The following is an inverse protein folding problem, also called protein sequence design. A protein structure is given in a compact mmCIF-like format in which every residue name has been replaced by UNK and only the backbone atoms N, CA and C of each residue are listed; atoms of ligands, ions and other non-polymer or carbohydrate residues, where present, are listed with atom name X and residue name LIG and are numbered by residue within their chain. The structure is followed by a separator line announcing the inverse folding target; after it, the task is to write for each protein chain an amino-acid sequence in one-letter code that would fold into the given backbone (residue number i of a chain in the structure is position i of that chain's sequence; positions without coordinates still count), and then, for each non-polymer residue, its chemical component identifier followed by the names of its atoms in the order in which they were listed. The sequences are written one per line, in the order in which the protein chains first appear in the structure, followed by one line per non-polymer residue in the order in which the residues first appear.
data_IF_170238436727
#
_entry.id   IF_170238436727
#
_cell.length_a   1.000
_cell.length_b   1.000
_cell.length_c   1.000
_cell.angle_alpha   90.00
_cell.angle_beta   90.00
_cell.angle_gamma   90.00
#
_symmetry.space_group_name_H-M   'P 1'
#
loop_
_entity.id
_entity.type
_entity.pdbx_description
1 polymer ?
#
# COMPACT_ATOMS: atom_id res chain seq x y z
N UNK A 1 10.38 -4.06 -17.96
CA UNK A 1 11.38 -4.92 -16.85
C UNK A 1 12.60 -4.95 -17.81
N UNK A 2 13.04 -4.31 -18.90
CA UNK A 2 14.57 -3.63 -19.56
C UNK A 2 15.45 -3.29 -19.17
N UNK A 3 15.53 -2.24 -17.84
CA UNK A 3 16.12 -1.92 -17.42
C UNK A 3 17.08 -2.96 -16.35
N UNK A 4 16.80 -4.14 -15.86
CA UNK A 4 17.67 -5.02 -15.32
C UNK A 4 18.47 -5.23 -15.59
N UNK A 5 19.38 -5.02 -16.07
CA UNK A 5 21.24 -5.71 -16.84
C UNK A 5 21.15 -7.46 -16.66
N UNK A 6 20.91 -7.86 -15.19
CA UNK A 6 21.29 -9.17 -15.02
C UNK A 6 19.81 -9.55 -14.94
N UNK A 7 18.60 -9.22 -15.43
CA UNK A 7 17.59 -9.83 -15.30
C UNK A 7 16.93 -10.21 -13.79
N UNK A 8 17.09 -9.99 -12.91
CA UNK A 8 16.72 -10.04 -11.62
C UNK A 8 15.30 -9.50 -11.40
N UNK A 9 14.79 -8.32 -11.88
CA UNK A 9 13.44 -7.86 -11.94
C UNK A 9 12.62 -8.87 -12.80
N UNK A 10 11.10 -9.13 -12.49
CA UNK A 10 10.38 -10.22 -12.63
C UNK A 10 9.04 -9.51 -12.43
N UNK A 11 7.82 -10.03 -13.52
CA UNK A 11 6.76 -9.95 -12.86
C UNK A 11 5.82 -11.18 -12.85
N UNK A 12 5.17 -11.61 -11.73
CA UNK A 12 5.00 -12.84 -11.19
C UNK A 12 3.63 -13.50 -11.78
N UNK A 13 3.25 -14.49 -12.93
CA UNK A 13 2.18 -14.65 -13.18
C UNK A 13 0.68 -14.83 -12.39
N UNK A 14 0.88 -14.70 -11.39
CA UNK A 14 0.09 -15.48 -10.38
C UNK A 14 -0.79 -14.45 -9.77
N UNK A 15 0.37 -13.52 -9.44
CA UNK A 15 -0.17 -12.35 -8.61
C UNK A 15 0.00 -10.83 -9.03
N UNK A 16 0.21 -10.98 -10.30
CA UNK A 16 0.83 -9.80 -10.93
C UNK A 16 2.22 -8.89 -10.42
N UNK A 17 2.51 -9.35 -9.50
CA UNK A 17 3.50 -8.53 -8.55
C UNK A 17 5.02 -8.16 -9.21
N UNK A 18 5.21 -7.18 -9.34
CA UNK A 18 7.18 -7.42 -9.91
C UNK A 18 7.84 -7.41 -8.68
N UNK A 19 8.69 -8.65 -8.74
CA UNK A 19 9.40 -9.02 -7.52
C UNK A 19 10.72 -8.68 -8.07
N UNK A 20 11.88 -9.10 -7.83
CA UNK A 20 13.35 -8.96 -7.30
C UNK A 20 13.74 -9.85 -6.77
N UNK A 21 14.69 -10.96 -8.01
CA UNK A 21 15.23 -12.05 -7.57
C UNK A 21 16.36 -11.59 -6.98
N UNK A 22 16.98 -12.09 -5.41
CA UNK A 22 17.55 -11.06 -4.53
C UNK A 22 19.52 -11.89 -5.34
N UNK A 23 19.35 -13.68 -5.74
CA UNK A 23 20.44 -14.38 -6.04
C UNK A 23 20.79 -13.70 -7.74
N UNK A 24 20.27 -13.22 -8.37
CA UNK A 24 20.37 -12.81 -9.37
C UNK A 24 20.77 -11.02 -9.74
N UNK A 25 20.32 -10.43 -8.21
CA UNK A 25 20.48 -8.81 -8.11
C UNK A 25 22.01 -9.03 -8.39
N UNK A 26 22.88 -8.03 -8.31
CA UNK A 26 23.98 -7.54 -8.49
C UNK A 26 23.88 -5.68 -8.29
N UNK A 27 22.96 -5.38 -7.79
CA UNK A 27 23.11 -3.97 -7.22
C UNK A 27 24.07 -3.33 -8.11
N UNK A 28 23.45 -3.12 -9.33
CA UNK A 28 24.17 -1.87 -9.80
C UNK A 28 23.12 -0.63 -10.02
N UNK A 29 22.37 -0.62 -9.66
CA UNK A 29 21.53 0.50 -9.58
C UNK A 29 20.71 0.97 -10.69
N UNK A 30 20.83 0.23 -11.65
CA UNK A 30 20.49 0.76 -13.22
C UNK A 30 18.26 0.39 -12.81
N UNK A 31 17.74 -0.16 -12.22
CA UNK A 31 16.44 -0.30 -11.62
C UNK A 31 15.78 1.11 -11.08
N UNK A 32 16.71 1.58 -9.77
CA UNK A 32 16.48 2.61 -9.36
C UNK A 32 16.40 4.23 -10.28
N UNK A 33 17.40 4.04 -11.13
CA UNK A 33 17.86 5.01 -12.00
C UNK A 33 16.40 5.63 -13.40
N UNK A 34 16.01 4.10 -13.51
CA UNK A 34 14.69 3.82 -14.65
C UNK A 34 13.49 3.91 -13.79
N UNK A 35 13.16 3.81 -12.72
CA UNK A 35 11.83 3.82 -11.63
C UNK A 35 11.66 5.61 -11.97
N UNK A 36 10.61 5.89 -12.34
CA UNK A 36 10.14 7.24 -12.28
C UNK A 36 9.33 7.55 -10.71
N UNK A 37 9.31 6.38 -10.35
CA UNK A 37 8.54 6.99 -8.61
C UNK A 37 9.52 6.83 -7.62
N UNK A 38 10.81 6.86 -7.59
CA UNK A 38 12.03 6.73 -6.83
C UNK A 38 11.81 5.61 -5.70
N UNK A 39 11.11 4.59 -5.68
CA UNK A 39 10.79 3.98 -4.82
C UNK A 39 11.77 2.57 -4.32
N UNK A 40 12.37 2.35 -5.51
CA UNK A 40 13.74 1.66 -4.96
C UNK A 40 15.01 1.69 -4.37
N UNK A 41 14.87 0.93 -3.11
CA UNK A 41 16.25 1.26 -2.16
C UNK A 41 17.29 0.26 -2.27
N UNK A 42 18.42 0.39 -1.71
CA UNK A 42 18.99 -0.01 -1.80
C UNK A 42 19.89 -0.76 -0.54
N UNK A 43 19.51 -2.04 0.77
CA UNK A 43 20.01 -2.83 1.37
C UNK A 43 20.09 -3.85 1.89
N UNK A 44 20.60 -4.49 2.47
CA UNK A 44 20.35 -5.96 3.01
C UNK A 44 18.88 -5.85 3.56
N UNK A 45 18.85 -7.07 2.66
CA UNK A 45 16.99 -7.59 3.22
C UNK A 45 17.11 -8.78 3.99
N UNK A 46 16.49 -9.14 5.15
CA UNK A 46 16.83 -10.55 5.66
C UNK A 46 16.00 -11.43 4.85
N UNK A 47 15.84 -11.45 3.28
CA UNK A 47 15.05 -12.34 2.64
C UNK A 47 16.03 -12.93 1.59
N UNK A 48 17.15 -11.48 1.49
CA UNK A 48 18.38 -12.06 0.45
C UNK A 48 19.83 -12.28 0.92
N UNK A 49 20.55 -12.77 0.37
CA UNK A 49 22.24 -14.06 0.93
C UNK A 49 22.54 -12.55 1.69
N UNK A 50 22.21 -13.46 3.32
CA UNK A 50 23.73 -12.32 4.33
C UNK A 50 24.48 -12.17 4.09
N UNK A 51 24.62 -10.95 4.20
CA UNK A 51 26.05 -9.60 3.95
C UNK A 51 25.97 -8.89 2.60
N UNK A 52 24.62 -9.19 1.63
CA UNK A 52 24.13 -9.04 0.28
C UNK A 52 23.43 -7.44 0.15
N UNK A 53 23.84 -7.01 -0.57
CA UNK A 53 23.41 -5.56 -0.72
C UNK A 53 22.20 -5.97 -1.56
N UNK A 54 21.24 -5.41 -1.79
CA UNK A 54 20.42 -5.68 -3.18
C UNK A 54 19.23 -4.77 -3.42
N UNK A 55 18.64 -4.59 -4.31
CA UNK A 55 17.46 -3.58 -4.72
C UNK A 55 16.19 -4.30 -3.99
N UNK A 56 15.89 -3.57 -3.38
CA UNK A 56 14.89 -3.96 -2.39
C UNK A 56 13.66 -2.81 -2.66
N UNK A 57 12.18 -3.16 -2.50
CA UNK A 57 11.18 -2.82 -3.01
C UNK A 57 9.89 -3.16 -2.29
N UNK A 58 8.75 -3.13 -2.35
CA UNK A 58 7.44 -3.31 -2.07
C UNK A 58 7.09 -4.64 -2.66
N UNK A 59 6.64 -6.03 -2.48
CA UNK A 59 6.35 -7.31 -2.56
C UNK A 59 5.02 -7.10 -3.02
N UNK A 60 4.09 -6.47 -2.48
CA UNK A 60 2.92 -6.61 -2.40
C UNK A 60 2.58 -7.65 -1.39
N UNK A 61 3.75 -8.19 0.01
CA UNK A 61 3.31 -8.99 1.27
C UNK A 61 3.25 -10.46 0.49
N UNK A 62 3.82 -10.94 -0.67
CA UNK A 62 3.69 -11.88 -1.24
C UNK A 62 3.52 -13.47 -0.30
N UNK A 63 4.32 -13.47 0.93
CA UNK A 63 4.63 -14.41 1.59
C UNK A 63 2.47 -14.57 2.52
N UNK A 64 2.68 -12.94 2.46
CA UNK A 64 1.31 -13.64 3.22
C UNK A 64 0.17 -13.22 2.42
N UNK A 65 0.37 -12.88 1.36
CA UNK A 65 -1.09 -13.33 0.37
C UNK A 65 -0.78 -15.03 0.05
N UNK A 66 0.33 -15.73 -0.33
CA UNK A 66 0.19 -17.20 -0.23
C UNK A 66 -0.34 -17.99 1.04
N UNK A 67 -0.56 -17.43 1.98
CA UNK A 67 -1.44 -18.19 3.56
C UNK A 67 -2.92 -17.19 3.21
N UNK A 68 -3.30 -16.72 2.17
CA UNK A 68 -4.80 -15.80 2.24
C UNK A 68 -4.85 -14.91 3.00
N UNK A 69 -3.72 -14.13 3.55
CA UNK A 69 -4.15 -13.19 4.54
C UNK A 69 -3.90 -11.49 3.23
N UNK A 70 -4.23 -10.31 3.74
CA UNK A 70 -3.99 -9.34 3.20
C UNK A 70 -2.54 -8.41 3.49
N UNK A 71 -2.04 -7.55 2.78
CA UNK A 71 -0.77 -7.01 2.98
C UNK A 71 -0.92 -6.16 4.46
N UNK A 72 0.04 -6.63 4.99
CA UNK A 72 0.46 -5.87 6.24
C UNK A 72 -0.18 -3.86 6.38
N UNK A 73 0.32 -3.45 5.73
CA UNK A 73 0.11 -2.26 5.23
C UNK A 73 -1.68 -1.66 5.44
N UNK A 74 -2.43 -2.37 4.37
CA UNK A 74 -3.54 -2.53 4.47
C UNK A 74 -4.51 -2.85 5.81
N UNK A 75 -3.98 -4.50 6.10
CA UNK A 75 -4.69 -4.68 7.57
C UNK A 75 -4.29 -3.24 8.88
N UNK A 76 -3.15 -3.02 8.71
CA UNK A 76 -2.79 -1.63 9.90
C UNK A 76 -3.44 -0.46 9.40
N UNK A 77 -4.22 -0.43 8.06
CA UNK A 77 -5.34 1.06 8.32
C UNK A 77 -6.62 1.28 8.88
N UNK A 78 -6.07 1.71 9.92
CA UNK A 78 -7.16 0.98 10.78
C UNK A 78 -8.54 2.88 10.58
N UNK A 79 -8.18 3.43 9.53
CA UNK A 79 -9.25 4.28 8.61
C UNK A 79 -9.71 3.77 7.71
N UNK A 80 -9.54 2.34 7.04
CA UNK A 80 -9.90 1.81 5.55
C UNK A 80 -9.92 3.09 4.63
N UNK A 81 -8.56 3.61 4.21
CA UNK A 81 -8.16 4.56 3.45
C UNK A 81 -7.56 3.24 2.48
N UNK A 82 -6.68 2.38 2.92
CA UNK A 82 -6.09 1.47 2.00
C UNK A 82 -7.11 -0.06 1.58
N UNK A 83 -7.16 -0.34 0.63
CA UNK A 83 -8.15 -1.41 -0.28
C UNK A 83 -7.12 -2.15 -0.76
N UNK A 84 -7.52 -3.42 -0.74
CA UNK A 84 -6.20 -4.73 -1.80
C UNK A 84 -7.60 -4.95 -2.16
N UNK A 85 -7.67 -4.97 -3.59
CA UNK A 85 -8.94 -5.20 -4.66
C UNK A 85 -8.50 -5.20 -5.72
N UNK A 86 -8.99 -5.54 -6.40
CA UNK A 86 -8.70 -5.77 -8.44
C UNK A 86 -9.24 -4.35 -8.33
N UNK A 87 -8.53 -3.10 -9.43
CA UNK A 87 -8.91 -1.84 -9.70
C UNK A 87 -9.96 -1.56 -10.13
N UNK A 88 -10.16 -1.97 -11.26
CA UNK A 88 -11.85 -1.73 -12.08
C UNK A 88 -13.08 -2.10 -10.67
N UNK A 89 -13.14 -3.47 -9.60
CA UNK A 89 -13.58 -3.65 -8.40
C UNK A 89 -13.96 -2.24 -7.82
N UNK A 90 -12.38 -1.84 -7.62
CA UNK A 90 -12.27 -0.61 -6.74
C UNK A 90 -13.17 0.69 -7.52
N UNK A 91 -12.32 0.47 -8.25
CA UNK A 91 -12.88 2.25 -9.17
C UNK A 91 -14.93 1.78 -9.48
N UNK A 92 -15.58 1.26 -9.47
CA UNK A 92 -16.55 0.91 -9.65
C UNK A 92 -17.28 1.15 -7.92
N UNK A 93 -16.63 0.51 -6.87
CA UNK A 93 -17.32 1.07 -5.72
C UNK A 93 -17.06 2.25 -5.20
N UNK A 94 -15.71 3.13 -6.10
CA UNK A 94 -15.59 3.98 -5.48
C UNK A 94 -17.06 4.90 -6.43
N UNK A 95 -16.64 4.99 -7.91
CA UNK A 95 -17.17 5.72 -9.07
C UNK A 95 -18.98 5.78 -8.10
N UNK A 96 -19.11 4.49 -7.64
CA UNK A 96 -20.97 4.63 -6.82
C UNK A 96 -20.62 5.48 -5.65
N UNK A 97 -19.73 5.19 -4.88
CA UNK A 97 -19.78 6.13 -3.70
C UNK A 97 -20.01 7.42 -3.77
N UNK A 98 -18.99 8.17 -4.49
CA UNK A 98 -19.23 9.29 -5.04
C UNK A 98 -20.50 10.08 -5.54
N UNK A 99 -21.04 9.18 -6.62
CA UNK A 99 -22.61 9.29 -7.37
C UNK A 99 -23.63 9.35 -5.58
N UNK A 100 -23.47 8.50 -5.30
CA UNK A 100 -24.43 8.90 -4.01
C UNK A 100 -23.96 9.85 -3.14
N UNK A 101 -22.58 10.10 -2.68
CA UNK A 101 -22.13 11.45 -2.42
C UNK A 101 -23.05 12.83 -2.68
N UNK A 102 -22.92 12.50 -3.79
CA UNK A 102 -23.25 14.22 -4.64
C UNK A 102 -24.52 14.09 -4.96
N UNK A 103 -25.60 12.86 -5.04
CA UNK A 103 -26.84 13.47 -5.26
C UNK A 103 -27.77 12.82 -4.03
N UNK A 104 -27.35 12.56 -3.28
CA UNK A 104 -28.08 12.10 -1.81
C UNK A 104 -27.21 13.03 -0.64
N UNK A 105 -27.78 14.57 -0.13
CA UNK A 105 -26.77 14.72 0.65
C UNK A 105 -26.89 14.06 2.17
N UNK A 106 -25.72 13.31 1.67
CA UNK A 106 -25.42 12.31 2.67
C UNK A 106 -24.57 12.62 3.81
N UNK A 107 -25.10 12.42 5.35
CA UNK A 107 -23.68 13.11 6.43
C UNK A 107 -22.84 12.20 6.25
N UNK A 108 -21.20 12.60 7.39
CA UNK A 108 -20.45 11.50 6.98
C UNK A 108 -20.59 10.48 7.36
N UNK A 109 -19.56 9.34 6.25
CA UNK A 109 -19.59 8.11 6.44
C UNK A 109 -18.69 7.39 7.91
N UNK A 110 -19.40 6.76 8.76
CA UNK A 110 -18.66 5.93 9.91
C UNK A 110 -17.96 4.96 9.20
N UNK A 111 -16.52 5.63 9.84
CA UNK A 111 -15.44 4.64 9.45
C UNK A 111 -15.16 3.14 10.11
N UNK A 112 -15.14 1.83 9.55
CA UNK A 112 -14.79 0.86 10.91
C UNK A 112 -13.59 1.04 11.29
N UNK A 113 -14.15 0.84 12.44
CA UNK A 113 -13.19 1.19 14.50
C UNK A 113 -13.30 2.74 14.53
N UNK A 114 -14.06 3.55 13.82
CA UNK A 114 -14.54 5.00 14.43
C UNK A 114 -14.83 4.75 15.95
N UNK A 115 -15.60 3.63 16.70
CA UNK A 115 -15.82 3.34 17.51
C UNK A 115 -14.54 3.89 18.86
N UNK A 116 -13.65 3.69 17.87
CA UNK A 116 -12.20 3.46 19.28
C UNK A 116 -11.76 5.42 19.16
N UNK A 117 -12.43 6.12 17.80
CA UNK A 117 -11.98 7.43 17.77
C UNK A 117 -13.38 8.36 18.55
N UNK A 118 -14.19 7.48 18.82
CA UNK A 118 -16.00 8.15 19.15
C UNK A 118 -15.68 9.26 20.30
N UNK A 119 -14.22 8.62 21.10
CA UNK A 119 -14.28 9.88 21.97
C UNK A 119 -13.47 10.79 21.93
N UNK A 120 -12.68 10.98 21.10
CA UNK A 120 -11.62 11.77 20.70
C UNK A 120 -12.07 12.80 19.68
N UNK A 121 -12.87 12.06 18.94
CA UNK A 121 -13.88 12.81 18.03
C UNK A 121 -15.00 13.42 18.94
N UNK A 122 -15.75 13.18 20.40
CA UNK A 122 -16.37 14.05 21.19
C UNK A 122 -15.54 15.18 21.87
N UNK A 123 -14.07 14.55 22.49
CA UNK A 123 -13.50 15.63 22.94
C UNK A 123 -13.11 16.85 21.53
N UNK A 124 -12.66 16.51 20.61
CA UNK A 124 -12.37 17.33 19.38
C UNK A 124 -13.49 18.57 19.27
N UNK A 125 -14.82 17.99 19.12
CA UNK A 125 -16.00 18.82 19.35
C UNK A 125 -16.64 19.68 20.61
N UNK A 126 -15.82 18.84 21.56
CA UNK A 126 -16.47 19.65 22.44
C UNK A 126 -14.67 21.14 22.82
N UNK A 127 -13.90 20.91 22.45
CA UNK A 127 -12.60 21.42 22.45
C UNK A 127 -12.95 22.83 21.49
N UNK A 128 -13.57 22.63 20.42
CA UNK A 128 -13.83 23.36 19.35
C UNK A 128 -14.95 24.50 19.83
N UNK A 129 -15.95 23.79 20.59
CA UNK A 129 -16.84 24.92 21.56
C UNK A 129 -16.34 25.55 22.09
N UNK A 130 -15.47 25.33 23.13
CA UNK A 130 -14.93 25.78 24.19
C UNK A 130 -13.69 27.27 23.17
N UNK A 131 -13.00 26.58 22.04
CA UNK A 131 -12.30 27.95 21.57
C UNK A 131 -13.06 28.49 20.63
N UNK A 132 -14.20 28.87 20.59
CA UNK A 132 -15.24 29.81 19.83
C UNK A 132 -15.52 31.39 20.43
N UNK A 133 -15.02 31.44 21.66
CA UNK A 133 -15.12 32.19 22.66
C UNK A 133 -13.99 33.60 22.59
#
# INVERSE_FOLDING_TARGET
MLACLPGAIYRDPNTDTVLIDYDRCINCASCAMACPYGVIRYHEDYTAPPGKVVAVKCDNCVHRLAVGMIPACVEMCKTGALTFEEPDVAGARKTAEVARSVSVGEEAREVPGSESFSLLNALKRAQKAVNIR
#
